data_IF_721100731574
#
_entry.id   IF_721100731574
#
_cell.length_a   1.000
_cell.length_b   1.000
_cell.length_c   1.000
_cell.angle_alpha   90.00
_cell.angle_beta   90.00
_cell.angle_gamma   90.00
#
_symmetry.space_group_name_H-M   'P 1'
#
loop_
_entity.id
_entity.type
_entity.pdbx_description
1 polymer ?
#
# COMPACT_ATOMS: atom_id res chain seq x y z
N UNK A 1 -25.39 15.13 -23.22
CA UNK A 1 -24.25 13.87 -23.35
C UNK A 1 -23.00 14.35 -22.24
N UNK A 2 -22.53 13.94 -21.78
CA UNK A 2 -21.33 14.36 -20.74
C UNK A 2 -20.30 14.37 -21.81
N UNK A 3 -19.06 15.00 -21.77
CA UNK A 3 -18.22 15.43 -22.35
C UNK A 3 -16.78 14.88 -21.72
N UNK A 4 -16.02 13.81 -22.72
CA UNK A 4 -14.86 13.43 -21.93
C UNK A 4 -14.06 14.57 -21.12
N UNK A 5 -13.25 15.55 -21.89
CA UNK A 5 -13.12 16.84 -21.06
C UNK A 5 -13.99 16.86 -19.33
N UNK A 6 -14.76 17.15 -19.55
CA UNK A 6 -16.12 17.51 -18.32
C UNK A 6 -15.82 16.64 -16.91
N UNK A 7 -16.27 15.20 -17.68
CA UNK A 7 -15.65 13.90 -16.94
C UNK A 7 -13.70 14.49 -15.98
N UNK A 8 -13.13 14.29 -16.79
CA UNK A 8 -11.82 14.11 -16.88
C UNK A 8 -11.42 16.21 -15.48
N UNK A 9 -12.18 16.74 -15.74
CA UNK A 9 -11.44 18.34 -15.16
C UNK A 9 -12.61 18.16 -13.93
N UNK A 10 -13.49 17.84 -14.04
CA UNK A 10 -14.45 17.69 -12.26
C UNK A 10 -13.95 16.25 -11.55
N UNK A 11 -12.91 15.53 -11.97
CA UNK A 11 -12.29 14.71 -11.43
C UNK A 11 -10.93 15.05 -10.62
N UNK A 12 -10.69 16.46 -10.91
CA UNK A 12 -9.06 16.95 -10.57
C UNK A 12 -10.01 17.94 -8.80
N UNK A 13 -8.38 18.21 -8.31
CA UNK A 13 -9.03 18.99 -7.31
C UNK A 13 -8.87 20.38 -7.53
N UNK A 14 -9.67 20.69 -7.63
CA UNK A 14 -9.86 22.25 -8.35
C UNK A 14 -11.50 23.38 -7.09
N UNK A 15 -10.43 24.62 -6.82
CA UNK A 15 -11.42 25.44 -6.18
C UNK A 15 -12.98 25.58 -6.36
N UNK A 16 -13.28 26.03 -5.59
CA UNK A 16 -15.31 26.08 -6.29
C UNK A 16 -14.87 27.22 -7.10
N UNK A 17 -14.38 28.33 -7.14
CA UNK A 17 -14.14 29.45 -8.27
C UNK A 17 -13.90 28.98 -9.71
N UNK A 18 -12.84 27.69 -9.76
CA UNK A 18 -12.78 27.46 -10.83
C UNK A 18 -13.58 25.79 -11.29
N UNK A 19 -14.49 25.51 -10.39
CA UNK A 19 -15.49 24.59 -10.39
C UNK A 19 -16.76 25.46 -11.50
N UNK A 20 -16.63 27.06 -11.12
CA UNK A 20 -17.91 27.60 -11.35
C UNK A 20 -17.92 27.82 -12.86
N UNK A 21 -16.01 28.58 -12.72
CA UNK A 21 -16.04 28.72 -14.39
C UNK A 21 -16.01 27.88 -15.45
N UNK A 22 -15.77 26.26 -14.28
CA UNK A 22 -15.66 25.40 -15.72
C UNK A 22 -16.40 24.84 -15.81
N UNK A 23 -17.76 25.05 -15.20
CA UNK A 23 -19.44 24.66 -15.43
C UNK A 23 -19.85 25.80 -16.97
N UNK A 24 -19.74 26.53 -16.04
CA UNK A 24 -20.26 27.79 -17.37
C UNK A 24 -19.41 27.82 -19.02
N UNK A 25 -18.21 27.15 -18.64
CA UNK A 25 -17.50 27.00 -19.88
C UNK A 25 -18.12 26.01 -21.10
N UNK A 26 -18.72 25.25 -19.87
CA UNK A 26 -19.38 23.79 -20.26
C UNK A 26 -21.03 24.31 -21.11
N UNK A 27 -21.93 24.80 -20.28
CA UNK A 27 -23.14 25.47 -20.62
C UNK A 27 -23.00 26.54 -21.80
N UNK A 28 -21.76 26.95 -22.17
CA UNK A 28 -21.27 28.18 -23.13
C UNK A 28 -21.31 27.29 -24.56
N UNK A 29 -20.69 25.97 -23.98
CA UNK A 29 -20.11 24.90 -25.37
C UNK A 29 -21.56 24.56 -25.77
N UNK A 30 -21.98 23.78 -25.07
CA UNK A 30 -23.05 23.26 -25.21
C UNK A 30 -24.32 23.99 -25.91
N UNK A 31 -24.58 25.28 -25.62
CA UNK A 31 -25.12 26.42 -26.15
C UNK A 31 -24.30 26.69 -27.39
N UNK A 32 -22.93 26.08 -28.33
CA UNK A 32 -22.95 26.94 -29.16
C UNK A 32 -22.04 28.50 -29.06
N UNK A 33 -21.79 28.43 -27.56
CA UNK A 33 -21.80 30.12 -27.32
C UNK A 33 -19.73 29.82 -27.10
N UNK A 34 -19.23 29.27 -28.56
CA UNK A 34 -17.89 28.56 -28.16
C UNK A 34 -16.71 30.03 -28.30
N UNK A 35 -16.91 31.37 -28.04
CA UNK A 35 -16.25 32.51 -27.77
C UNK A 35 -16.21 32.91 -26.16
N UNK A 36 -17.35 32.57 -25.74
CA UNK A 36 -17.99 32.53 -24.15
C UNK A 36 -17.19 31.23 -23.76
N UNK A 37 -17.20 30.01 -24.32
CA UNK A 37 -16.82 28.60 -23.58
C UNK A 37 -15.30 28.91 -23.43
N UNK A 38 -15.00 29.85 -24.69
CA UNK A 38 -13.19 29.55 -24.44
C UNK A 38 -12.57 30.54 -23.59
N UNK A 39 -13.15 31.37 -23.73
CA UNK A 39 -13.44 32.83 -22.15
C UNK A 39 -13.34 32.14 -20.72
N UNK A 40 -14.55 31.70 -20.81
CA UNK A 40 -14.39 30.90 -19.36
C UNK A 40 -13.54 29.51 -18.80
N UNK A 41 -13.05 29.03 -20.12
CA UNK A 41 -11.91 27.99 -19.78
C UNK A 41 -10.78 28.17 -19.88
N UNK A 42 -10.12 29.97 -20.41
CA UNK A 42 -9.32 29.87 -20.14
C UNK A 42 -8.99 30.66 -18.69
N UNK A 43 -10.13 31.34 -18.01
CA UNK A 43 -10.18 31.80 -16.69
C UNK A 43 -10.01 30.89 -15.95
N UNK A 44 -10.99 29.79 -15.88
CA UNK A 44 -10.44 28.76 -15.34
C UNK A 44 -9.31 28.00 -15.32
N UNK A 45 -8.58 28.05 -16.41
CA UNK A 45 -7.29 28.08 -16.62
C UNK A 45 -6.31 28.50 -15.73
N UNK A 46 -6.30 30.02 -15.54
CA UNK A 46 -5.78 30.76 -14.90
C UNK A 46 -5.71 30.54 -13.47
N UNK A 47 -7.19 30.62 -12.81
CA UNK A 47 -7.66 30.52 -11.68
C UNK A 47 -6.74 29.01 -11.15
N UNK A 48 -6.69 28.03 -11.56
CA UNK A 48 -6.53 27.19 -11.10
C UNK A 48 -4.74 26.83 -10.67
N UNK A 49 -4.10 27.76 -11.81
CA UNK A 49 -2.76 28.33 -11.56
C UNK A 49 -2.73 28.90 -10.23
N UNK A 50 -3.54 30.17 -10.25
CA UNK A 50 -3.11 31.47 -9.49
C UNK A 50 -3.56 30.70 -7.50
N UNK A 51 -4.35 29.99 -8.23
CA UNK A 51 -4.09 28.74 -6.37
C UNK A 51 -3.35 27.79 -6.33
N UNK A 52 -2.66 27.20 -7.66
CA UNK A 52 -1.65 26.42 -7.12
C UNK A 52 -0.33 27.20 -6.91
N UNK A 53 -0.26 28.90 -6.95
CA UNK A 53 0.71 29.41 -7.11
C UNK A 53 0.21 30.17 -5.27
N UNK A 54 -0.56 30.50 -4.89
CA UNK A 54 -1.01 31.17 -3.75
C UNK A 54 -0.80 29.99 -2.35
N UNK A 55 -1.18 28.32 -2.47
CA UNK A 55 -0.78 27.60 -1.83
C UNK A 55 0.22 27.00 -1.79
N UNK A 56 1.43 27.27 -3.11
CA UNK A 56 2.83 26.88 -3.27
C UNK A 56 3.56 27.19 -1.87
N UNK A 57 4.31 26.89 -1.34
CA UNK A 57 6.02 27.38 -1.01
C UNK A 57 6.62 27.74 -1.71
N UNK A 58 7.34 29.12 -1.50
CA UNK A 58 8.15 29.79 -1.94
C UNK A 58 9.42 28.66 -2.87
N UNK A 59 9.79 28.84 -3.94
CA UNK A 59 10.74 27.96 -4.59
C UNK A 59 11.78 29.04 -4.04
N UNK A 60 13.04 27.89 -3.41
CA UNK A 60 14.36 28.05 -3.29
C UNK A 60 15.11 29.30 -3.94
N UNK A 61 14.88 29.34 -5.36
CA UNK A 61 15.63 29.77 -6.45
C UNK A 61 15.06 31.13 -6.15
N UNK A 62 13.72 31.25 -5.81
CA UNK A 62 13.24 33.03 -5.84
C UNK A 62 13.41 33.67 -4.25
N UNK A 63 13.67 34.91 -3.67
CA UNK A 63 13.93 35.48 -2.85
C UNK A 63 12.19 35.99 -2.37
N UNK A 64 12.73 35.84 -0.84
CA UNK A 64 11.09 35.76 0.01
C UNK A 64 10.57 37.14 -0.28
N UNK A 65 11.18 38.72 -0.34
CA UNK A 65 10.55 39.15 -0.55
C UNK A 65 9.78 39.73 -2.20
N UNK A 66 10.53 39.04 -3.04
CA UNK A 66 9.63 38.89 -4.70
C UNK A 66 8.98 37.64 -4.70
N UNK A 67 8.93 36.97 -3.68
CA UNK A 67 7.37 35.86 -3.75
C UNK A 67 6.43 36.81 -2.96
N UNK A 68 6.44 37.35 -1.59
CA UNK A 68 5.22 38.07 -0.99
C UNK A 68 5.00 38.98 -2.14
N UNK A 69 5.44 39.56 -2.90
CA UNK A 69 4.78 40.78 -4.29
C UNK A 69 4.44 40.52 -5.19
N UNK A 70 4.68 38.54 -5.89
CA UNK A 70 3.88 37.95 -6.32
C UNK A 70 2.46 37.47 -5.59
N UNK A 71 2.76 36.96 -4.74
CA UNK A 71 1.49 36.53 -3.68
C UNK A 71 0.30 37.59 -3.23
N UNK A 72 1.05 38.74 -3.43
CA UNK A 72 0.19 40.38 -3.47
C UNK A 72 -0.56 40.60 -4.09
N UNK A 73 0.58 40.68 -5.44
CA UNK A 73 -0.70 40.65 -6.89
C UNK A 73 -1.47 39.42 -7.21
N UNK A 74 -1.14 38.53 -6.98
CA UNK A 74 -2.10 37.43 -7.04
C UNK A 74 -3.53 37.17 -6.18
N UNK A 75 -3.88 38.51 -5.27
CA UNK A 75 -4.98 38.94 -4.20
C UNK A 75 -5.34 39.69 -4.76
N UNK A 76 -4.57 40.62 -5.92
CA UNK A 76 -5.57 41.97 -6.29
C UNK A 76 -5.89 41.60 -7.68
N UNK A 77 -7.52 42.27 -7.39
CA UNK A 77 -8.31 41.37 -8.70
C UNK A 77 -7.97 42.08 -9.77
N UNK A 78 -7.42 43.44 -10.23
CA UNK A 78 -6.95 44.01 -11.48
C UNK A 78 -5.45 43.58 -11.88
N UNK A 79 -4.81 42.75 -10.48
CA UNK A 79 -3.85 42.21 -11.53
C UNK A 79 -3.41 40.62 -11.85
N UNK A 80 -4.22 39.90 -10.51
CA UNK A 80 -3.92 38.64 -10.64
C UNK A 80 -3.99 37.89 -11.98
N UNK A 81 -4.64 38.40 -13.21
CA UNK A 81 -4.25 37.46 -14.50
C UNK A 81 -3.53 38.06 -15.11
N UNK A 82 -2.39 38.58 -14.77
CA UNK A 82 -1.43 39.56 -15.66
C UNK A 82 -0.14 38.64 -14.68
N UNK A 83 -0.58 38.96 -13.81
CA UNK A 83 0.52 37.70 -12.42
C UNK A 83 0.54 36.72 -12.96
N UNK A 84 -0.62 36.18 -13.28
CA UNK A 84 -0.28 34.32 -13.74
C UNK A 84 0.41 34.62 -14.85
N UNK A 85 0.20 34.89 -15.82
CA UNK A 85 0.62 35.07 -17.31
C UNK A 85 1.93 35.27 -17.25
N UNK A 86 2.51 36.00 -16.78
CA UNK A 86 3.91 36.96 -16.12
C UNK A 86 4.87 35.98 -15.74
N UNK A 87 4.50 34.97 -14.49
CA UNK A 87 5.03 34.02 -14.18
C UNK A 87 4.86 32.60 -14.54
N UNK A 88 4.12 32.25 -15.55
CA UNK A 88 3.92 31.28 -16.60
C UNK A 88 5.25 31.56 -17.71
N UNK A 89 5.17 32.93 -17.96
CA UNK A 89 6.42 33.35 -18.87
C UNK A 89 7.77 33.44 -18.78
N UNK A 90 8.03 33.48 -17.22
CA UNK A 90 9.06 33.67 -16.05
C UNK A 90 9.98 33.10 -16.47
N UNK A 91 11.54 33.51 -16.93
CA UNK A 91 12.83 32.76 -16.69
C UNK A 91 13.77 33.35 -15.74
N UNK A 92 13.84 35.28 -16.01
CA UNK A 92 14.59 35.76 -15.00
C UNK A 92 13.92 36.29 -14.11
N UNK A 93 14.13 36.25 -12.74
CA UNK A 93 16.01 36.12 -12.44
C UNK A 93 15.92 34.74 -12.03
N UNK A 94 14.67 33.71 -12.38
CA UNK A 94 14.70 32.76 -11.87
C UNK A 94 13.35 32.50 -12.35
N UNK A 95 13.08 31.03 -13.11
CA UNK A 95 11.74 30.61 -12.93
C UNK A 95 11.18 29.53 -11.75
N UNK A 96 9.68 29.83 -12.24
CA UNK A 96 8.76 29.43 -11.30
C UNK A 96 7.83 28.41 -11.33
N UNK A 97 7.94 28.06 -12.83
CA UNK A 97 7.45 27.23 -13.28
C UNK A 97 8.94 26.17 -14.36
N UNK A 98 8.56 24.83 -14.28
CA UNK A 98 9.47 24.52 -14.65
C UNK A 98 9.18 23.87 -16.33
N UNK A 99 9.06 24.93 -17.59
CA UNK A 99 8.35 25.13 -18.28
C UNK A 99 9.25 25.24 -19.58
N UNK A 100 9.40 24.15 -20.84
CA UNK A 100 10.07 24.68 -22.08
C UNK A 100 9.58 25.52 -23.02
N UNK A 101 10.16 26.21 -23.93
CA UNK A 101 9.59 27.21 -24.75
C UNK A 101 8.50 26.96 -25.18
N UNK A 102 8.22 25.50 -25.58
CA UNK A 102 7.14 25.19 -26.25
C UNK A 102 5.80 25.23 -25.90
N UNK A 103 5.94 24.79 -24.81
CA UNK A 103 4.66 24.76 -24.00
C UNK A 103 4.46 26.47 -23.25
N UNK A 104 5.47 27.59 -22.93
CA UNK A 104 5.60 28.53 -22.87
C UNK A 104 4.49 29.46 -24.08
N UNK A 105 5.31 28.94 -25.75
CA UNK A 105 4.61 29.41 -26.91
C UNK A 105 2.83 29.44 -27.04
N UNK A 106 2.67 28.07 -26.48
CA UNK A 106 1.22 27.59 -26.66
C UNK A 106 0.22 27.98 -25.45
N UNK A 107 1.13 28.72 -24.46
CA UNK A 107 0.06 29.54 -23.52
C UNK A 107 0.16 31.00 -23.54
N UNK A 108 0.97 31.42 -24.51
CA UNK A 108 0.94 32.68 -25.62
C UNK A 108 0.20 32.52 -26.32
N UNK A 109 -0.29 31.51 -27.14
CA UNK A 109 -1.32 31.33 -28.14
C UNK A 109 -2.73 31.13 -27.86
N UNK A 110 -3.09 30.50 -26.25
CA UNK A 110 -4.06 30.40 -26.01
C UNK A 110 -4.63 31.93 -25.45
N UNK A 111 -3.41 32.96 -24.72
CA UNK A 111 -3.83 33.99 -24.68
C UNK A 111 -4.46 34.60 -25.73
N UNK A 112 -3.62 35.06 -26.50
CA UNK A 112 -4.29 35.63 -27.71
C UNK A 112 -5.72 35.22 -28.18
N UNK A 113 -5.98 34.10 -27.97
CA UNK A 113 -7.37 33.49 -28.59
C UNK A 113 -8.60 34.20 -27.31
N UNK A 114 -8.17 33.88 -25.90
CA UNK A 114 -8.58 34.68 -25.34
C UNK A 114 -8.94 35.88 -25.47
N UNK A 115 -7.90 36.80 -26.05
CA UNK A 115 -7.70 38.18 -26.44
C UNK A 115 -8.69 38.04 -27.73
N UNK A 116 -9.21 37.56 -28.77
CA UNK A 116 -10.08 37.53 -29.63
C UNK A 116 -11.42 37.43 -29.25
N UNK A 117 -11.53 36.67 -28.62
CA UNK A 117 -12.74 36.61 -27.57
C UNK A 117 -13.09 37.61 -26.96
N UNK A 118 -12.63 38.70 -26.20
CA UNK A 118 -12.84 39.62 -25.67
C UNK A 118 -13.08 40.99 -26.41
N UNK A 119 -12.12 40.99 -26.98
CA UNK A 119 -11.64 42.40 -28.28
C UNK A 119 -12.56 42.39 -29.11
N UNK A 120 -13.62 41.43 -29.88
CA UNK A 120 -14.19 41.45 -31.23
C UNK A 120 -13.31 41.49 -32.22
N UNK A 121 -12.03 41.03 -32.50
CA UNK A 121 -11.42 41.34 -33.57
C UNK A 121 -12.09 40.30 -34.22
N UNK A 122 -11.83 40.77 -35.47
CA UNK A 122 -12.17 39.30 -36.95
C UNK A 122 -11.95 37.84 -37.17
N UNK A 123 -11.23 37.43 -35.95
CA UNK A 123 -10.93 36.08 -35.76
C UNK A 123 -12.18 35.26 -35.77
N UNK A 124 -12.30 34.15 -36.45
CA UNK A 124 -13.55 33.54 -35.82
C UNK A 124 -12.67 32.01 -34.67
N UNK A 125 -14.06 32.23 -33.91
CA UNK A 125 -13.73 30.83 -32.65
C UNK A 125 -14.57 29.86 -33.33
N UNK A 126 -14.33 28.86 -32.71
CA UNK A 126 -15.16 27.51 -33.44
C UNK A 126 -15.43 26.40 -32.30
N UNK A 127 -15.72 25.88 -32.46
CA UNK A 127 -15.71 24.56 -31.57
C UNK A 127 -14.64 23.93 -31.43
N UNK A 128 -13.90 23.60 -32.70
CA UNK A 128 -12.56 23.64 -32.75
C UNK A 128 -11.27 23.42 -31.69
N UNK A 129 -11.89 25.21 -31.36
CA UNK A 129 -10.87 25.99 -30.87
C UNK A 129 -10.41 25.73 -29.33
N UNK A 130 -12.09 25.52 -28.80
CA UNK A 130 -12.41 24.74 -27.40
C UNK A 130 -11.87 23.57 -27.10
N UNK A 131 -12.08 22.80 -28.06
CA UNK A 131 -11.57 21.38 -28.39
C UNK A 131 -10.42 21.46 -28.30
N UNK A 132 -9.21 22.01 -28.66
CA UNK A 132 -7.90 22.31 -28.55
C UNK A 132 -7.61 22.35 -27.34
N UNK A 133 -8.06 24.24 -27.06
CA UNK A 133 -7.47 23.77 -25.40
C UNK A 133 -7.78 23.20 -24.73
N UNK A 134 -8.97 22.51 -24.88
CA UNK A 134 -9.21 21.79 -23.44
C UNK A 134 -8.13 20.39 -23.63
N UNK A 135 -7.85 20.19 -24.80
CA UNK A 135 -6.90 19.32 -24.82
C UNK A 135 -5.47 19.56 -24.36
N UNK A 136 -4.98 20.86 -24.73
CA UNK A 136 -3.62 21.45 -24.20
C UNK A 136 -3.99 21.79 -22.54
N UNK A 137 -5.30 21.78 -21.86
CA UNK A 137 -5.07 21.65 -20.46
C UNK A 137 -4.98 20.70 -19.88
N UNK A 138 -5.36 19.37 -20.46
CA UNK A 138 -5.33 18.11 -20.25
C UNK A 138 -3.91 17.45 -20.20
N UNK A 139 -3.43 18.19 -21.48
CA UNK A 139 -1.81 17.40 -21.60
C UNK A 139 -1.06 18.08 -20.87
N UNK A 140 -1.32 19.38 -20.32
CA UNK A 140 -0.46 20.26 -19.88
C UNK A 140 -0.36 20.75 -18.05
N UNK A 141 -1.57 20.94 -18.02
CA UNK A 141 -2.48 21.38 -16.40
C UNK A 141 -1.44 20.50 -15.47
N UNK A 142 -0.97 19.37 -15.65
CA UNK A 142 -0.57 18.53 -14.34
C UNK A 142 1.10 19.07 -14.52
N UNK A 143 1.59 19.44 -15.89
CA UNK A 143 3.04 19.67 -15.91
C UNK A 143 3.37 21.15 -15.23
N UNK A 144 2.39 21.89 -15.06
CA UNK A 144 2.38 23.22 -14.75
C UNK A 144 2.67 23.27 -13.13
N UNK A 145 3.71 22.84 -12.68
CA UNK A 145 4.24 23.17 -11.28
C UNK A 145 4.88 24.05 -10.64
N UNK A 146 4.75 24.69 -9.34
CA UNK A 146 5.86 25.44 -9.18
C UNK A 146 7.18 24.92 -8.87
N UNK A 147 8.12 25.28 -8.81
CA UNK A 147 9.70 24.85 -8.65
C UNK A 147 10.01 24.76 -7.18
N UNK A 148 10.53 23.76 -6.49
CA UNK A 148 10.08 23.50 -5.37
C UNK A 148 8.80 22.90 -4.51
N UNK A 149 8.12 22.34 -5.51
CA UNK A 149 6.97 21.24 -4.86
C UNK A 149 7.60 20.06 -4.48
N UNK A 150 8.53 19.22 -4.50
CA UNK A 150 9.13 18.48 -4.30
C UNK A 150 10.06 18.20 -2.98
N UNK A 151 10.88 18.87 -2.74
CA UNK A 151 11.53 19.96 -1.63
C UNK A 151 10.23 20.05 -0.66
N UNK A 152 9.68 20.98 -1.14
CA UNK A 152 8.51 21.50 -0.12
C UNK A 152 7.70 20.20 0.32
N UNK A 153 7.25 19.01 -0.25
CA UNK A 153 6.37 18.33 0.20
C UNK A 153 7.17 17.40 1.03
N UNK A 154 8.23 17.15 0.46
CA UNK A 154 9.55 16.69 1.29
C UNK A 154 9.50 17.20 3.03
N UNK A 155 9.45 18.45 2.95
CA UNK A 155 9.78 18.78 4.49
C UNK A 155 8.24 18.91 5.07
N UNK A 156 7.23 19.00 4.63
CA UNK A 156 6.00 18.76 5.08
C UNK A 156 5.67 17.01 5.41
N UNK A 157 6.45 16.58 5.10
CA UNK A 157 6.15 14.94 5.46
C UNK A 157 7.05 15.19 6.45
N UNK A 158 8.34 15.51 6.77
CA UNK A 158 9.21 15.70 7.60
C UNK A 158 8.43 16.06 8.92
N UNK A 159 8.15 17.07 8.80
CA UNK A 159 7.18 17.96 9.95
C UNK A 159 6.60 17.21 10.41
N UNK A 160 5.41 16.75 9.93
CA UNK A 160 4.66 15.86 9.80
C UNK A 160 4.85 14.32 10.97
N UNK A 161 5.82 14.05 10.51
CA UNK A 161 6.79 13.10 11.22
C UNK A 161 7.35 13.46 12.38
N UNK A 162 7.68 15.00 12.68
CA UNK A 162 8.24 15.40 13.80
C UNK A 162 7.49 15.02 15.22
N UNK A 163 7.37 14.46 16.02
CA UNK A 163 6.88 14.50 17.37
C UNK A 163 6.63 15.40 17.96
N UNK A 164 7.63 16.52 18.01
CA UNK A 164 7.92 17.57 18.76
C UNK A 164 7.04 18.63 18.32
N UNK A 165 6.47 18.75 17.29
CA UNK A 165 5.49 19.32 15.85
C UNK A 165 4.20 19.01 15.64
N UNK A 166 3.97 17.40 15.52
CA UNK A 166 2.43 16.94 15.34
C UNK A 166 2.50 15.87 16.29
N UNK A 167 1.43 15.85 16.26
CA UNK A 167 1.06 14.58 17.15
C UNK A 167 1.32 12.99 16.96
N UNK A 168 1.69 12.54 17.42
CA UNK A 168 1.71 10.75 17.23
C UNK A 168 0.43 10.54 16.53
N UNK A 169 0.47 9.77 15.23
CA UNK A 169 -0.79 9.43 14.55
C UNK A 169 -1.54 10.12 13.92
N UNK A 170 -1.28 11.36 14.13
CA UNK A 170 -2.35 12.63 13.07
C UNK A 170 -2.07 11.99 11.64
N UNK A 171 -3.22 12.31 10.63
CA UNK A 171 -3.59 12.00 9.67
C UNK A 171 -2.90 12.52 8.22
N UNK A 172 -2.07 11.88 7.98
CA UNK A 172 -1.36 12.33 7.08
C UNK A 172 -2.15 12.51 5.43
N UNK A 173 -3.17 11.84 5.43
CA UNK A 173 -3.80 12.11 4.01
C UNK A 173 -3.62 13.48 3.66
N UNK A 174 -3.82 14.66 3.86
CA UNK A 174 -3.66 15.89 3.15
C UNK A 174 -2.69 16.05 3.11
N UNK A 175 -1.35 15.77 3.02
CA UNK A 175 -0.17 16.23 2.65
C UNK A 175 0.08 14.78 1.40
N UNK A 176 -0.43 13.56 1.91
CA UNK A 176 -0.21 12.33 0.64
C UNK A 176 -1.20 12.74 -0.33
N UNK A 177 -2.11 13.23 -0.92
CA UNK A 177 -2.97 14.02 -1.39
C UNK A 177 -2.13 14.75 -2.82
N UNK A 178 -1.02 15.36 -1.94
CA UNK A 178 -0.59 16.57 -3.05
C UNK A 178 0.71 15.64 -3.82
N UNK A 179 0.91 14.37 -3.63
CA UNK A 179 2.09 13.45 -4.45
C UNK A 179 1.93 13.31 -5.60
N UNK A 180 0.49 13.38 -6.34
CA UNK A 180 0.38 12.97 -7.36
C UNK A 180 0.73 13.98 -8.53
N UNK A 181 0.19 14.98 -8.02
CA UNK A 181 0.64 16.57 -8.80
C UNK A 181 2.00 17.54 -8.20
N UNK A 182 2.24 17.01 -7.28
CA UNK A 182 3.55 17.66 -6.56
C UNK A 182 4.77 17.06 -6.98
N UNK A 183 4.61 15.73 -7.62
CA UNK A 183 5.59 14.95 -8.15
C UNK A 183 6.13 14.22 -9.23
N UNK A 184 6.96 14.48 -10.15
CA UNK A 184 7.30 14.33 -11.83
C UNK A 184 7.46 13.09 -11.50
N UNK A 185 6.98 11.97 -12.50
CA UNK A 185 7.26 10.79 -12.42
C UNK A 185 8.35 10.24 -12.78
N UNK A 186 9.96 11.11 -13.63
CA UNK A 186 10.91 10.74 -13.50
C UNK A 186 11.46 11.02 -11.65
N UNK A 187 10.64 11.46 -10.91
CA UNK A 187 11.05 11.75 -9.49
C UNK A 187 10.80 11.07 -8.92
N UNK A 188 10.06 10.40 -8.75
CA UNK A 188 9.07 9.17 -7.59
C UNK A 188 10.24 8.47 -7.26
N UNK A 189 10.89 7.92 -8.27
CA UNK A 189 11.93 6.92 -7.06
C UNK A 189 12.78 7.85 -6.22
N UNK A 190 13.49 8.93 -6.64
CA UNK A 190 14.40 9.55 -5.92
C UNK A 190 13.33 10.26 -4.48
N UNK A 191 11.92 10.58 -4.65
CA UNK A 191 11.12 11.12 -3.91
C UNK A 191 11.02 9.86 -2.47
N UNK A 192 10.46 8.51 -3.51
CA UNK A 192 10.57 7.65 -1.87
C UNK A 192 11.66 7.23 -1.51
N UNK A 193 12.62 7.32 -2.26
CA UNK A 193 14.17 6.99 -1.79
C UNK A 193 14.36 7.89 -0.12
N UNK A 194 14.33 9.34 -0.43
CA UNK A 194 14.62 10.24 0.62
C UNK A 194 13.53 9.83 1.34
N UNK A 195 12.31 10.00 1.55
CA UNK A 195 11.34 10.03 2.58
C UNK A 195 11.62 8.87 2.90
N UNK A 196 12.00 7.21 2.62
CA UNK A 196 12.73 5.81 3.17
C UNK A 196 13.91 6.15 4.06
N UNK A 197 14.40 6.76 3.19
CA UNK A 197 16.10 6.93 3.98
C UNK A 197 15.74 8.15 5.26
N UNK A 198 14.85 8.89 5.44
CA UNK A 198 14.43 9.69 6.36
C UNK A 198 13.87 9.15 7.41
N UNK A 199 13.02 8.19 7.48
CA UNK A 199 12.46 7.10 8.48
C UNK A 199 13.63 6.76 9.01
N UNK A 200 14.87 5.91 8.10
CA UNK A 200 15.18 5.01 8.72
C UNK A 200 16.25 5.60 9.47
N UNK A 201 16.67 6.66 9.36
CA UNK A 201 17.99 7.40 9.60
C UNK A 201 17.04 8.10 11.16
N UNK A 202 15.55 8.40 11.35
CA UNK A 202 14.88 8.71 12.88
C UNK A 202 14.69 7.84 13.33
N UNK A 203 14.71 6.65 12.79
CA UNK A 203 14.28 5.22 13.84
C UNK A 203 15.54 4.22 14.14
N UNK A 204 15.40 3.59 14.78
CA UNK A 204 16.31 2.10 14.61
C UNK A 204 15.64 1.39 13.73
N UNK A 205 16.50 0.36 12.62
CA UNK A 205 15.84 -0.25 11.91
C UNK A 205 14.96 -1.60 12.32
N UNK A 206 15.45 -1.81 13.58
CA UNK A 206 14.25 -3.00 13.76
C UNK A 206 12.77 -2.54 14.87
N UNK A 207 12.36 -1.61 14.52
CA UNK A 207 11.38 -0.56 15.42
C UNK A 207 11.10 0.50 14.18
N UNK A 208 10.76 -0.12 13.00
CA UNK A 208 10.00 0.69 11.91
C UNK A 208 8.57 1.24 13.14
N UNK A 209 8.16 2.61 13.04
CA UNK A 209 6.71 3.11 13.46
C UNK A 209 6.11 2.50 12.66
N UNK A 210 4.82 1.88 13.27
CA UNK A 210 3.63 1.74 12.74
C UNK A 210 2.86 3.13 12.10
N UNK A 211 3.38 4.57 12.71
CA UNK A 211 3.21 5.66 11.83
C UNK A 211 3.87 5.62 10.48
N UNK A 212 4.91 5.16 10.25
CA UNK A 212 5.78 5.43 8.53
C UNK A 212 5.29 4.06 8.17
N UNK A 213 4.57 2.81 8.61
CA UNK A 213 4.50 2.06 7.59
C UNK A 213 3.10 2.53 7.08
N UNK A 214 2.54 3.34 7.65
CA UNK A 214 0.91 3.76 7.21
C UNK A 214 1.12 4.91 6.44
N UNK A 215 2.42 5.34 6.11
CA UNK A 215 2.79 6.84 4.85
C UNK A 215 2.53 5.65 4.01
N UNK A 216 3.05 4.75 3.83
CA UNK A 216 3.07 3.97 2.69
C UNK A 216 2.31 3.31 2.25
N UNK A 217 0.98 2.64 2.88
CA UNK A 217 -0.22 2.19 2.68
C UNK A 217 -1.05 3.71 1.97
N UNK A 218 -1.01 4.63 3.01
CA UNK A 218 -2.04 6.21 2.23
C UNK A 218 -1.65 6.33 0.85
N UNK A 219 -0.16 6.08 0.66
CA UNK A 219 -0.07 6.19 -1.03
C UNK A 219 -0.49 4.71 -1.65
N UNK A 220 -0.67 3.97 -1.67
CA UNK A 220 -1.66 2.72 -1.85
C UNK A 220 -3.00 3.50 -1.95
N UNK A 221 -3.81 4.00 -0.83
CA UNK A 221 -4.93 4.18 -1.28
C UNK A 221 -5.10 5.62 -2.26
N UNK A 222 -4.51 6.29 -2.50
CA UNK A 222 -4.41 7.04 -3.34
C UNK A 222 -5.10 6.45 -4.81
N UNK A 223 -5.10 5.20 -5.12
CA UNK A 223 -5.14 4.71 -6.51
C UNK A 223 -4.77 4.97 -7.70
N UNK A 224 -3.59 5.76 -7.57
CA UNK A 224 -2.75 6.51 -8.59
C UNK A 224 -1.94 5.76 -9.37
N UNK A 225 -3.02 5.18 -10.81
CA UNK A 225 -1.32 4.36 -11.02
C UNK A 225 -0.16 4.81 -10.98
N UNK A 226 0.31 5.96 -11.51
CA UNK A 226 1.56 5.78 -11.64
C UNK A 226 2.25 6.16 -10.42
N UNK A 227 1.53 6.21 -9.49
CA UNK A 227 2.07 6.56 -7.99
C UNK A 227 2.53 4.79 -7.83
N UNK A 228 1.96 4.08 -7.56
CA UNK A 228 1.53 2.82 -7.42
C UNK A 228 2.15 1.90 -8.12
N UNK A 229 2.42 1.83 -9.67
CA UNK A 229 3.46 1.59 -10.28
C UNK A 229 4.96 1.64 -9.58
N UNK A 230 5.58 2.54 -9.31
CA UNK A 230 7.06 3.13 -9.04
C UNK A 230 6.43 2.90 -7.64
N UNK A 231 5.87 2.81 -6.81
CA UNK A 231 5.89 2.38 -5.45
C UNK A 231 5.90 0.76 -5.43
N UNK A 232 5.00 0.28 -6.07
CA UNK A 232 5.71 -1.21 -5.83
C UNK A 232 6.87 -1.99 -6.51
N UNK A 233 7.60 -1.08 -7.54
CA UNK A 233 8.81 -1.47 -8.25
C UNK A 233 9.63 -0.78 -6.78
N UNK A 234 9.84 0.09 -6.27
CA UNK A 234 10.26 0.67 -5.30
C UNK A 234 10.64 -0.20 -4.29
N UNK A 235 9.53 -0.69 -3.65
CA UNK A 235 9.29 -2.08 -2.95
C UNK A 235 9.91 -3.18 -2.90
N UNK A 236 10.19 -3.87 -3.93
CA UNK A 236 10.18 -4.87 -4.67
C UNK A 236 12.22 -4.64 -4.10
N UNK A 237 12.57 -3.50 -4.47
CA UNK A 237 14.21 -3.24 -4.50
C UNK A 237 14.31 -2.67 -2.67
N UNK A 238 13.60 -2.76 -1.99
CA UNK A 238 13.79 -2.47 -0.44
C UNK A 238 13.34 -3.63 0.72
N UNK A 239 13.98 -4.41 0.82
CA UNK A 239 13.68 -5.63 1.69
C UNK A 239 12.99 -5.23 2.89
N UNK A 240 13.53 -4.34 3.57
CA UNK A 240 13.71 -3.57 4.63
C UNK A 240 12.44 -2.95 4.66
N UNK A 241 11.91 -2.63 3.99
CA UNK A 241 10.07 -1.84 3.97
C UNK A 241 9.28 -2.77 3.26
N UNK A 242 9.33 -3.52 2.53
CA UNK A 242 8.39 -4.35 2.10
C UNK A 242 7.86 -5.37 2.63
N UNK A 243 8.84 -6.31 3.20
CA UNK A 243 8.19 -7.16 4.52
C UNK A 243 7.71 -6.91 5.51
N UNK A 244 7.80 -5.92 6.20
CA UNK A 244 7.15 -5.39 7.13
C UNK A 244 5.86 -4.66 6.97
N UNK A 245 5.99 -3.86 5.83
CA UNK A 245 4.82 -3.43 4.92
C UNK A 245 3.79 -4.10 5.02
N UNK A 246 4.21 -5.40 3.91
CA UNK A 246 3.10 -6.41 3.66
C UNK A 246 2.80 -7.71 5.01
N UNK A 247 3.47 -7.41 6.10
CA UNK A 247 3.29 -7.97 7.41
C UNK A 247 1.74 -7.36 8.09
N UNK A 248 2.18 -6.07 7.88
CA UNK A 248 1.11 -4.84 8.56
C UNK A 248 0.18 -5.21 7.25
N UNK A 249 -0.14 -4.71 6.21
CA UNK A 249 -0.81 -5.10 5.16
C UNK A 249 -1.14 -6.03 4.05
N UNK A 250 -1.15 -7.13 4.33
CA UNK A 250 -1.15 -8.68 3.87
C UNK A 250 -2.16 -7.90 2.50
N UNK A 251 -3.13 -7.63 2.80
CA UNK A 251 -3.98 -7.97 1.13
C UNK A 251 -3.15 -6.62 -0.10
N UNK A 252 -2.19 -6.09 0.00
CA UNK A 252 -1.00 -5.43 -0.52
C UNK A 252 -0.10 -6.73 -1.05
N UNK A 253 -0.35 -7.26 -1.15
CA UNK A 253 0.36 -8.20 -1.39
C UNK A 253 -0.01 -8.43 -3.32
N UNK A 254 -1.43 -7.93 -3.60
CA UNK A 254 -1.88 -7.99 -4.97
C UNK A 254 -1.21 -6.99 -5.63
N UNK A 255 -0.59 -6.37 -5.36
CA UNK A 255 -0.13 -4.82 -6.37
C UNK A 255 1.01 -5.97 -6.74
N UNK A 256 1.92 -7.02 -6.32
CA UNK A 256 3.13 -8.05 -6.85
C UNK A 256 2.55 -8.83 -7.63
N UNK A 257 1.20 -9.46 -7.56
CA UNK A 257 1.00 -10.52 -8.66
C UNK A 257 1.38 -10.69 -9.82
N UNK A 258 1.51 -9.41 -10.47
CA UNK A 258 2.00 -9.38 -11.88
C UNK A 258 3.67 -10.23 -12.08
N UNK A 259 4.45 -10.57 -10.68
CA UNK A 259 6.00 -10.84 -11.30
C UNK A 259 5.67 -12.35 -9.91
N UNK A 260 5.42 -13.01 -10.78
CA UNK A 260 5.54 -14.83 -10.09
C UNK A 260 6.88 -15.15 -9.55
N UNK A 261 7.96 -14.30 -9.99
CA UNK A 261 9.15 -14.71 -9.09
C UNK A 261 9.35 -14.14 -7.78
N UNK A 262 8.57 -13.04 -7.43
CA UNK A 262 8.49 -12.15 -6.80
C UNK A 262 7.26 -13.19 -5.47
N UNK A 263 6.48 -13.00 -6.06
CA UNK A 263 5.18 -13.80 -5.40
C UNK A 263 6.23 -15.71 -4.94
N UNK A 264 6.73 -16.23 -5.49
CA UNK A 264 7.83 -17.41 -5.15
C UNK A 264 8.73 -17.43 -4.32
N UNK A 265 9.68 -15.94 -3.94
CA UNK A 265 10.52 -15.96 -3.20
C UNK A 265 9.74 -15.44 -1.60
N UNK A 266 8.35 -14.63 -1.73
CA UNK A 266 8.01 -14.34 -0.78
C UNK A 266 7.79 -15.97 0.44
N UNK A 267 6.63 -16.56 -0.36
CA UNK A 267 6.43 -17.94 0.43
C UNK A 267 7.31 -18.85 0.58
N UNK A 268 8.11 -19.05 -0.56
CA UNK A 268 9.51 -19.83 -0.59
C UNK A 268 10.83 -19.38 0.23
N UNK A 269 11.19 -18.23 0.28
CA UNK A 269 12.57 -17.63 1.52
C UNK A 269 12.01 -16.74 2.44
N UNK A 270 11.22 -16.04 2.44
CA UNK A 270 11.07 -14.78 3.47
C UNK A 270 9.98 -15.13 4.18
N UNK A 271 9.17 -15.46 4.61
CA UNK A 271 7.74 -15.86 4.80
C UNK A 271 8.67 -17.11 6.18
N UNK A 272 8.21 -16.61 7.71
CA UNK A 272 9.00 -17.18 8.41
C UNK A 272 10.48 -17.53 8.34
N UNK A 273 11.64 -17.12 7.75
CA UNK A 273 12.82 -16.18 7.13
C UNK A 273 13.24 -15.97 9.17
N UNK A 274 12.83 -14.97 9.61
CA UNK A 274 13.38 -14.46 11.03
C UNK A 274 11.87 -14.40 11.42
N UNK A 275 11.96 -14.50 13.47
CA UNK A 275 11.33 -15.10 14.10
C UNK A 275 10.56 -13.56 14.34
N UNK A 276 10.90 -12.70 13.98
CA UNK A 276 10.41 -11.26 14.26
C UNK A 276 8.60 -10.89 14.55
N UNK A 277 7.83 -10.97 13.41
CA UNK A 277 6.73 -11.01 13.40
C UNK A 277 5.82 -12.21 12.63
N UNK A 278 5.66 -13.49 12.91
CA UNK A 278 5.18 -14.82 12.98
C UNK A 278 4.32 -14.78 12.68
N UNK A 279 3.33 -13.84 13.28
CA UNK A 279 1.77 -13.38 12.86
C UNK A 279 1.28 -12.67 11.92
N UNK A 280 2.48 -12.61 11.55
CA UNK A 280 2.11 -11.01 10.20
C UNK A 280 2.40 -11.87 9.33
N UNK A 281 3.97 -12.77 9.21
CA UNK A 281 3.78 -13.94 7.99
C UNK A 281 2.94 -14.86 7.51
N UNK A 282 1.99 -15.42 8.93
CA UNK A 282 0.80 -16.02 8.80
C UNK A 282 -0.39 -15.37 7.95
N UNK A 283 -0.44 -14.31 8.26
CA UNK A 283 -1.50 -13.99 7.79
C UNK A 283 -0.79 -13.16 6.50
N UNK A 284 0.19 -12.74 5.89
CA UNK A 284 1.00 -12.96 4.59
C UNK A 284 0.64 -13.99 3.40
N UNK A 285 1.14 -15.21 4.23
CA UNK A 285 0.72 -16.33 3.82
C UNK A 285 -1.20 -16.15 2.98
N UNK A 286 -1.83 -16.48 4.15
CA UNK A 286 -3.05 -16.77 3.91
C UNK A 286 -3.82 -15.60 2.98
N UNK A 287 -3.26 -14.27 2.91
CA UNK A 287 -3.47 -13.52 1.74
C UNK A 287 -2.94 -13.71 0.31
N UNK A 288 -1.60 -14.91 0.75
CA UNK A 288 -1.70 -15.25 -1.25
C UNK A 288 -2.67 -15.81 -1.26
N UNK A 289 -2.78 -17.41 -0.26
CA UNK A 289 -3.57 -18.25 -0.60
C UNK A 289 -5.03 -17.95 -1.24
N UNK A 290 -5.65 -16.99 -0.60
CA UNK A 290 -6.71 -15.93 -0.65
C UNK A 290 -6.94 -15.53 -2.04
N UNK A 291 -5.91 -14.97 -2.60
CA UNK A 291 -5.77 -14.19 -3.94
C UNK A 291 -5.68 -15.17 -5.04
N UNK A 292 -5.35 -16.88 -4.43
CA UNK A 292 -4.97 -17.71 -5.40
C UNK A 292 -3.16 -17.35 -6.35
N UNK A 293 -2.62 -16.94 -5.39
CA UNK A 293 -1.16 -16.08 -6.30
C UNK A 293 0.02 -16.73 -6.24
N UNK A 294 -0.42 -18.87 -5.63
CA UNK A 294 0.56 -19.08 -5.95
C UNK A 294 0.35 -20.37 -7.22
N UNK A 295 0.81 -20.52 -7.79
CA UNK A 295 0.60 -21.79 -9.62
C UNK A 295 -0.07 -23.05 -8.18
N UNK A 296 -0.69 -23.54 -9.06
CA UNK A 296 -1.30 -24.96 -8.98
C UNK A 296 -0.47 -25.81 -8.40
N UNK A 297 0.94 -26.30 -9.66
CA UNK A 297 2.22 -27.40 -9.62
C UNK A 297 2.86 -26.69 -8.42
N UNK A 298 2.72 -25.65 -7.90
CA UNK A 298 3.67 -25.17 -6.55
C UNK A 298 3.04 -24.85 -5.32
N UNK A 299 1.60 -25.50 -5.20
CA UNK A 299 0.67 -25.24 -4.05
C UNK A 299 1.19 -26.42 -2.84
N UNK A 300 1.80 -27.52 -3.35
CA UNK A 300 2.08 -28.74 -2.41
C UNK A 300 3.42 -27.94 -2.00
N UNK A 301 4.35 -27.69 -2.58
CA UNK A 301 5.47 -27.30 -1.89
C UNK A 301 5.78 -26.16 -1.47
N UNK A 302 4.80 -25.09 -1.69
CA UNK A 302 4.37 -24.06 -0.97
C UNK A 302 3.84 -24.80 0.76
N UNK A 303 2.99 -25.40 0.36
CA UNK A 303 2.28 -25.87 1.81
C UNK A 303 3.77 -26.63 3.06
N UNK A 304 4.01 -27.66 2.05
CA UNK A 304 5.05 -28.07 3.24
C UNK A 304 6.28 -27.25 3.38
N UNK A 305 6.54 -26.69 2.53
CA UNK A 305 7.99 -24.96 2.66
C UNK A 305 7.14 -24.58 4.06
N UNK A 306 6.07 -24.47 4.23
CA UNK A 306 5.49 -23.69 5.19
C UNK A 306 5.11 -24.24 6.09
N UNK A 307 4.99 -25.49 6.28
CA UNK A 307 5.07 -26.20 7.81
C UNK A 307 5.78 -26.47 8.37
N UNK A 308 6.46 -26.81 6.98
CA UNK A 308 8.16 -26.84 8.55
C UNK A 308 9.18 -25.72 8.65
N UNK A 309 8.55 -24.17 8.44
CA UNK A 309 9.07 -23.02 8.69
C UNK A 309 8.16 -22.70 9.78
N UNK A 310 6.91 -22.82 9.92
CA UNK A 310 5.79 -22.01 10.64
C UNK A 310 5.86 -22.30 12.43
N UNK A 311 5.93 -21.26 13.26
CA UNK A 311 6.42 -21.51 14.45
C UNK A 311 5.32 -21.71 15.14
N UNK A 312 4.88 -21.41 16.79
CA UNK A 312 4.32 -22.10 17.40
C UNK A 312 2.85 -20.67 17.19
N UNK A 313 2.24 -20.69 16.34
CA UNK A 313 1.25 -19.78 15.89
C UNK A 313 -0.27 -20.31 15.74
N UNK A 314 -0.89 -19.86 16.79
CA UNK A 314 -2.67 -20.46 16.43
C UNK A 314 -3.29 -19.38 15.50
N UNK A 315 -3.54 -19.73 14.46
CA UNK A 315 -4.27 -19.20 13.15
C UNK A 315 -5.60 -18.17 13.97
N UNK A 316 -5.89 -17.20 13.94
CA UNK A 316 -7.35 -16.40 14.05
C UNK A 316 -8.53 -17.52 12.94
N UNK A 317 -9.37 -16.81 13.33
CA UNK A 317 -10.54 -17.99 12.44
C UNK A 317 -10.73 -17.74 11.00
N UNK A 318 -10.65 -16.48 10.50
CA UNK A 318 -10.51 -16.00 9.38
C UNK A 318 -9.05 -16.96 8.65
N UNK A 319 -7.86 -17.02 9.53
CA UNK A 319 -6.88 -17.68 9.01
C UNK A 319 -7.39 -18.96 8.44
N UNK A 320 -7.58 -19.95 9.57
CA UNK A 320 -8.16 -21.02 10.00
C UNK A 320 -8.70 -21.10 8.86
N UNK A 321 -10.02 -20.44 8.21
CA UNK A 321 -10.88 -20.80 7.66
C UNK A 321 -10.04 -21.07 6.04
N UNK A 322 -8.95 -20.14 6.02
CA UNK A 322 -8.54 -20.39 4.88
C UNK A 322 -7.57 -21.11 4.32
N UNK A 323 -6.42 -21.92 5.37
CA UNK A 323 -5.88 -22.61 5.51
C UNK A 323 -6.49 -23.99 5.53
N UNK A 324 -7.48 -24.31 6.02
CA UNK A 324 -8.64 -25.34 5.94
C UNK A 324 -8.85 -25.99 4.20
N UNK A 325 -9.61 -24.22 3.64
CA UNK A 325 -9.91 -24.40 2.54
C UNK A 325 -8.69 -25.15 1.57
N UNK A 326 -7.51 -24.63 1.79
CA UNK A 326 -6.43 -24.82 0.98
C UNK A 326 -5.52 -26.36 1.21
N UNK A 327 -6.13 -27.19 2.06
CA UNK A 327 -5.50 -28.54 2.56
C UNK A 327 -4.70 -28.29 3.49
N UNK A 328 -4.32 -27.19 3.94
CA UNK A 328 -2.42 -26.77 4.68
C UNK A 328 -2.70 -27.92 5.91
N UNK A 329 -4.06 -27.83 6.37
CA UNK A 329 -4.00 -29.12 8.39
C UNK A 329 -3.81 -30.43 7.28
N UNK A 330 -4.40 -30.61 6.07
CA UNK A 330 -3.93 -32.01 5.86
C UNK A 330 -2.21 -32.45 5.97
N UNK A 331 -1.67 -31.32 5.00
CA UNK A 331 -0.27 -31.38 5.03
C UNK A 331 0.72 -31.44 6.18
N UNK A 332 -0.03 -30.25 7.09
CA UNK A 332 0.36 -30.16 8.52
C UNK A 332 0.35 -31.77 9.31
N UNK A 333 -1.03 -32.45 9.04
CA UNK A 333 -1.12 -33.71 9.81
C UNK A 333 -0.02 -34.73 9.00
N UNK A 334 0.15 -34.79 7.35
CA UNK A 334 1.38 -35.91 7.02
C UNK A 334 2.58 -35.69 7.38
N UNK A 335 2.95 -34.33 7.68
CA UNK A 335 4.38 -33.67 8.01
C UNK A 335 4.81 -34.11 9.49
N UNK A 336 3.92 -33.14 10.42
CA UNK A 336 3.89 -33.45 12.28
C UNK A 336 3.87 -34.93 12.39
N UNK A 337 2.61 -35.82 12.07
CA UNK A 337 2.62 -36.97 12.73
C UNK A 337 2.68 -38.20 11.66
N UNK A 338 3.02 -37.88 10.70
CA UNK A 338 3.31 -38.68 8.96
C UNK A 338 4.78 -39.13 9.22
N UNK A 339 5.53 -38.17 9.75
CA UNK A 339 7.17 -38.61 10.13
C UNK A 339 7.89 -38.54 11.02
N UNK A 340 9.40 -38.62 11.29
CA UNK A 340 9.30 -38.22 12.69
C UNK A 340 9.72 -37.19 13.11
N UNK A 341 9.07 -36.03 12.82
CA UNK A 341 8.86 -34.75 13.04
C UNK A 341 9.03 -34.46 14.79
N UNK A 342 7.84 -34.91 15.08
CA UNK A 342 7.70 -35.24 16.96
C UNK A 342 9.12 -35.59 17.72
N UNK A 343 9.48 -36.38 17.01
CA UNK A 343 11.11 -37.10 17.62
C UNK A 343 11.69 -35.99 17.86
N UNK A 344 11.56 -34.93 16.79
CA UNK A 344 13.08 -33.62 16.90
C UNK A 344 12.58 -32.51 18.25
N UNK A 345 13.21 -32.99 19.56
CA UNK A 345 12.78 -32.10 20.90
C UNK A 345 12.78 -30.76 20.44
N UNK A 346 13.15 -30.09 19.97
CA UNK A 346 13.67 -28.66 19.95
C UNK A 346 12.04 -28.08 18.77
N UNK A 347 11.89 -29.03 17.93
CA UNK A 347 10.92 -28.71 17.20
C UNK A 347 9.54 -28.88 17.29
N UNK A 348 9.40 -30.19 17.92
CA UNK A 348 7.94 -30.10 18.75
C UNK A 348 7.70 -29.37 19.80
N UNK A 349 8.74 -29.38 20.77
CA UNK A 349 8.62 -28.04 22.14
C UNK A 349 8.14 -26.79 21.39
N UNK A 350 8.95 -26.45 20.14
CA UNK A 350 8.24 -24.76 19.88
C UNK A 350 7.53 -24.60 19.12
N UNK A 351 6.30 -26.35 18.95
CA UNK A 351 5.25 -25.94 18.38
C UNK A 351 3.84 -26.83 18.87
N UNK A 352 4.24 -26.86 20.27
CA UNK A 352 3.65 -27.46 20.94
C UNK A 352 1.82 -27.25 20.86
N UNK A 353 1.96 -25.62 21.01
CA UNK A 353 0.33 -24.92 20.92
C UNK A 353 -0.60 -24.94 19.33
N UNK A 354 0.32 -24.88 18.40
CA UNK A 354 -0.24 -25.76 17.16
C UNK A 354 -0.38 -26.89 16.84
N UNK A 355 0.38 -27.68 17.34
CA UNK A 355 -0.12 -28.64 17.53
C UNK A 355 -1.82 -29.41 18.24
N UNK A 356 -1.22 -28.81 19.81
CA UNK A 356 -2.33 -28.98 20.61
C UNK A 356 -3.97 -28.50 19.89
N UNK A 357 -3.92 -27.36 18.82
CA UNK A 357 -4.50 -26.47 18.48
C UNK A 357 -5.31 -27.61 17.42
N UNK A 358 -3.96 -28.21 16.53
CA UNK A 358 -4.89 -29.04 15.69
C UNK A 358 -5.47 -30.24 16.33
N UNK A 359 -5.29 -30.95 17.17
CA UNK A 359 -5.78 -31.99 17.83
C UNK A 359 -7.73 -31.02 18.66
N UNK A 360 -7.46 -30.08 18.89
CA UNK A 360 -8.83 -29.75 19.37
C UNK A 360 -9.62 -29.79 18.05
N UNK A 361 -9.38 -29.06 17.09
CA UNK A 361 -9.83 -28.98 15.97
C UNK A 361 -10.40 -30.06 14.85
N UNK A 362 -8.99 -30.84 15.00
CA UNK A 362 -9.49 -32.47 14.42
C UNK A 362 -10.43 -33.80 14.86
N UNK A 363 -10.54 -34.34 14.31
CA UNK A 363 -10.39 -35.98 14.87
C UNK A 363 -9.38 -36.40 14.88
N UNK A 364 -9.22 -37.54 15.80
CA UNK A 364 -7.71 -37.75 15.84
C UNK A 364 -8.40 -39.30 14.93
N UNK A 365 -6.81 -40.04 14.30
CA UNK A 365 -7.18 -40.93 14.02
C UNK A 365 -5.78 -41.91 14.24
N UNK A 366 -5.30 -42.89 13.26
CA UNK A 366 -4.34 -44.17 13.82
C UNK A 366 -3.35 -43.25 13.80
N UNK A 367 -2.96 -43.01 12.65
CA UNK A 367 -1.77 -42.10 12.01
C UNK A 367 -1.69 -40.96 13.20
N UNK A 368 -2.41 -40.00 13.83
CA UNK A 368 -1.79 -39.26 14.95
C UNK A 368 -1.31 -40.10 16.07
N UNK A 369 -2.55 -41.05 16.76
CA UNK A 369 -2.49 -41.99 17.77
C UNK A 369 -1.16 -42.68 17.59
N UNK A 370 -0.40 -43.21 16.92
CA UNK A 370 0.97 -44.08 17.07
C UNK A 370 1.69 -42.67 16.69
N UNK A 371 1.78 -42.12 16.13
CA UNK A 371 2.71 -40.95 16.01
C UNK A 371 3.09 -40.28 17.19
N UNK A 372 1.98 -40.48 18.02
CA UNK A 372 1.92 -39.36 19.59
C UNK A 372 2.52 -40.48 20.75
N UNK A 373 1.96 -41.52 20.20
CA UNK A 373 2.18 -42.91 21.32
C UNK A 373 4.05 -43.04 21.33
N UNK A 374 4.39 -43.43 19.77
CA UNK A 374 5.69 -43.32 19.60
C UNK A 374 6.66 -42.72 19.88
N UNK A 375 6.46 -41.51 19.91
CA UNK A 375 7.42 -40.47 20.65
C UNK A 375 7.42 -40.71 21.81
N UNK A 376 6.23 -40.42 22.72
CA UNK A 376 6.18 -40.48 24.48
C UNK A 376 6.46 -41.79 25.06
N UNK A 377 6.52 -42.54 24.39
CA UNK A 377 6.88 -44.41 25.04
C UNK A 377 8.71 -44.34 25.38
N UNK A 378 9.22 -43.69 24.52
CA UNK A 378 10.48 -43.28 24.85
C UNK A 378 10.78 -42.12 26.51
N UNK A 379 12.03 -42.62 26.86
CA UNK A 379 12.29 -41.77 27.85
C UNK A 379 13.03 -40.58 27.30
N UNK A 380 13.36 -40.33 25.88
CA UNK A 380 13.62 -39.20 24.93
C UNK A 380 12.97 -38.21 24.87
N UNK A 381 11.82 -38.20 25.40
CA UNK A 381 10.95 -36.91 24.50
C UNK A 381 10.92 -35.62 24.57
N UNK A 382 10.13 -34.88 23.85
CA UNK A 382 10.10 -33.28 23.76
C UNK A 382 9.17 -32.93 25.47
N UNK A 383 9.82 -32.82 26.13
CA UNK A 383 8.79 -32.32 27.68
C UNK A 383 8.07 -31.33 27.65
N UNK A 384 7.83 -30.38 26.80
CA UNK A 384 7.00 -28.98 26.36
C UNK A 384 5.86 -29.61 25.82
N UNK A 385 6.05 -30.10 24.81
CA UNK A 385 5.11 -31.18 23.95
C UNK A 385 4.07 -31.96 25.08
N UNK A 386 4.72 -32.75 25.61
CA UNK A 386 4.59 -33.42 26.66
C UNK A 386 3.40 -32.91 27.95
N UNK A 387 3.84 -31.85 28.64
CA UNK A 387 3.57 -30.90 29.53
C UNK A 387 2.19 -30.43 29.00
N UNK A 388 1.65 -29.84 27.83
CA UNK A 388 1.23 -29.32 27.05
C UNK A 388 -0.14 -30.59 26.33
N UNK A 389 0.38 -31.53 26.00
CA UNK A 389 -0.35 -32.92 25.20
C UNK A 389 -1.10 -33.27 26.98
N UNK A 390 -0.67 -33.08 28.05
CA UNK A 390 -1.10 -33.72 28.92
C UNK A 390 -2.24 -33.04 29.65
N UNK A 391 -2.10 -31.62 29.59
CA UNK A 391 -3.05 -30.57 29.87
C UNK A 391 -4.42 -30.74 29.14
N UNK A 392 -4.08 -30.94 27.89
CA UNK A 392 -4.60 -30.67 26.70
C UNK A 392 -6.20 -31.82 26.74
N UNK A 393 -5.46 -33.38 27.54
CA UNK A 393 -6.46 -34.15 27.03
C UNK A 393 -6.64 -34.51 28.98
N UNK A 394 -6.58 -33.69 29.71
CA UNK A 394 -7.37 -33.50 30.67
C UNK A 394 -8.33 -32.38 30.43
N UNK A 395 -8.16 -31.27 30.09
CA UNK A 395 -9.27 -30.36 29.78
C UNK A 395 -9.99 -30.57 28.65
N UNK A 396 -9.96 -31.97 27.96
CA UNK A 396 -10.83 -31.97 26.97
C UNK A 396 -11.00 -34.02 26.92
N UNK A 397 -11.71 -34.35 27.96
CA UNK A 397 -11.97 -35.49 28.28
C UNK A 397 -12.45 -36.37 26.87
N UNK A 398 -13.63 -35.85 25.80
CA UNK A 398 -14.08 -36.42 25.17
C UNK A 398 -12.28 -37.04 23.79
N UNK A 399 -11.55 -35.86 23.73
CA UNK A 399 -10.65 -36.27 22.70
C UNK A 399 -9.77 -37.43 23.93
N UNK A 400 -9.46 -37.65 24.94
CA UNK A 400 -8.64 -38.50 25.60
C UNK A 400 -9.29 -39.61 25.50
N UNK A 401 -10.70 -39.79 25.81
CA UNK A 401 -11.46 -41.34 25.47
C UNK A 401 -11.46 -41.73 24.11
N UNK A 402 -11.81 -40.82 23.10
CA UNK A 402 -11.20 -41.13 21.58
C UNK A 402 -9.87 -41.62 21.40
N UNK A 403 -8.98 -41.05 21.81
CA UNK A 403 -7.65 -41.34 21.23
C UNK A 403 -7.35 -42.93 22.46
N UNK A 404 -8.29 -42.86 23.53
CA UNK A 404 -8.36 -44.38 24.32
C UNK A 404 -8.74 -45.66 23.35
N UNK A 405 -9.48 -45.29 22.83
CA UNK A 405 -10.46 -45.72 21.79
C UNK A 405 -9.40 -46.15 20.75
N UNK A 406 -8.86 -45.57 19.98
CA UNK A 406 -8.06 -45.85 18.97
C UNK A 406 -7.14 -46.96 19.53
N UNK A 407 -6.54 -46.59 20.61
CA UNK A 407 -5.57 -47.09 21.38
C UNK A 407 -5.82 -49.10 21.29
N UNK A 408 -7.27 -49.14 21.52
CA UNK A 408 -7.63 -50.54 22.15
C UNK A 408 -7.75 -51.08 20.75
N UNK A 409 -8.72 -50.40 19.78
CA UNK A 409 -9.22 -50.78 17.90
C UNK A 409 -7.95 -51.09 17.61
N UNK A 410 -6.54 -50.38 17.63
CA UNK A 410 -5.75 -50.92 16.83
C UNK A 410 -4.40 -51.24 17.25
N UNK A 411 -4.72 -51.86 18.52
CA UNK A 411 -3.52 -52.65 19.86
C UNK A 411 -2.74 -52.20 19.64
N UNK A 412 -2.39 -50.91 20.30
CA UNK A 412 -1.49 -49.77 19.99
C UNK A 412 -1.44 -49.42 21.81
N UNK A 413 0.16 -50.41 22.40
CA UNK A 413 -0.44 -49.89 23.75
C UNK A 413 0.15 -48.43 24.12
N UNK A 414 -0.55 -48.05 25.33
CA UNK A 414 -0.69 -46.57 25.83
C UNK A 414 0.59 -46.08 25.81
N UNK A 415 0.82 -45.02 25.43
CA UNK A 415 2.14 -44.13 26.18
C UNK A 415 3.04 -44.04 27.45
N UNK A 416 4.20 -44.67 27.84
CA UNK A 416 4.79 -44.96 28.91
C UNK A 416 5.24 -42.78 29.77
N UNK A 417 4.75 -42.28 28.96
CA UNK A 417 5.31 -40.84 29.38
C UNK A 417 4.13 -39.80 29.10
N UNK A 418 2.71 -40.37 28.65
CA UNK A 418 1.81 -39.40 29.13
C UNK A 418 0.92 -39.80 30.06
N UNK A 419 0.94 -39.09 31.18
CA UNK A 419 -0.05 -39.38 32.13
C UNK A 419 -1.03 -39.16 32.27
N UNK A 420 -1.66 -38.35 31.66
CA UNK A 420 -3.41 -37.97 31.09
C UNK A 420 -4.00 -39.61 30.72
N UNK A 421 -2.69 -40.00 29.63
CA UNK A 421 -3.70 -41.50 29.74
C UNK A 421 -3.36 -42.51 29.91
N UNK A 422 -1.86 -42.42 30.45
CA UNK A 422 -1.80 -43.88 31.17
C UNK A 422 -2.98 -44.20 32.57
N UNK A 423 -3.24 -43.19 32.84
CA UNK A 423 -4.18 -43.35 34.16
C UNK A 423 -5.20 -43.35 33.92
N UNK A 424 -5.80 -42.76 32.73
CA UNK A 424 -7.00 -43.25 32.22
C UNK A 424 -7.42 -44.67 31.56
N UNK A 425 -6.37 -45.55 31.55
CA UNK A 425 -6.16 -46.69 31.09
C UNK A 425 -6.27 -47.83 31.82
N UNK A 426 -5.51 -47.33 33.22
CA UNK A 426 -5.49 -48.30 34.33
C UNK A 426 -6.63 -48.71 35.35
#
# INVERSE_FOLDING_TARGET
MRLRFEEWILSQEISTDAKDLINEALLCYKATAYKASLLFSYLCFQTIIRDRMLNAHKPDNISQGLWDDILKNLRNEDKWDSTVYDNLQRQSPKEIFLLNDDIRNQITFWKNRRNDCAHSKNNKITVSHVESFWTFIRSNLPKIMVNGSREALINKIKRHFDVSLTAPNADITYIVNEVPQAIEESDLNVFFETIFNYFTDTTILWDIDQSYISFWEKLFLLNNEKVTRYLVQFMKSNENLVMPFLRAFPNRVNYFSSDASFIRNLWHSKIFENAYDPKGDLKLYCAILRNDLIAYEEQDEAKENIVRKISNIIPDEDDFYILNKNDFFVKFKEIIFGTSFLNNFDRANNRRDIITYYLQQFPLDELVVRAITSTFDTSNHPWHLRDALNEFFIENPEKRDSFITILGEYEIEPPCYLSSIKEAVS
#
